data_IF_619067337585
#
_entry.id   IF_619067337585
#
_cell.length_a   1.000
_cell.length_b   1.000
_cell.length_c   1.000
_cell.angle_alpha   90.00
_cell.angle_beta   90.00
_cell.angle_gamma   90.00
#
_symmetry.space_group_name_H-M   'P 1'
#
loop_
_entity.id
_entity.type
_entity.pdbx_description
1 polymer ?
#
# COMPACT_ATOMS: atom_id res chain seq x y z
N UNK A 1 -12.54 14.26 25.08
CA UNK A 1 -11.45 13.05 25.30
C UNK A 1 -11.04 12.60 24.15
N UNK A 2 -10.03 12.90 23.56
CA UNK A 2 -9.58 12.06 22.24
C UNK A 2 -9.43 10.68 22.72
N UNK A 3 -10.24 9.73 22.01
CA UNK A 3 -10.02 7.97 22.54
C UNK A 3 -8.51 7.62 21.30
N UNK A 4 -7.37 6.74 21.98
CA UNK A 4 -6.78 6.22 21.41
C UNK A 4 -7.33 4.87 20.46
N UNK A 5 -7.43 4.63 19.27
CA UNK A 5 -8.20 3.21 18.80
C UNK A 5 -6.82 2.69 17.93
N UNK A 6 -7.17 1.44 17.64
CA UNK A 6 -6.25 0.14 17.27
C UNK A 6 -5.05 0.59 16.18
N UNK A 7 -5.49 1.70 15.74
CA UNK A 7 -4.93 2.33 14.57
C UNK A 7 -3.87 3.63 15.03
N UNK A 8 -3.86 4.25 15.66
CA UNK A 8 -3.07 4.76 16.44
C UNK A 8 -3.09 5.37 17.99
N UNK A 9 -2.06 6.41 18.20
CA UNK A 9 -2.23 6.88 19.64
C UNK A 9 -2.49 8.96 19.46
N UNK A 10 -3.11 9.15 20.33
CA UNK A 10 -3.22 10.71 20.22
C UNK A 10 -3.08 11.00 21.33
N UNK A 11 -1.57 12.18 21.64
CA UNK A 11 -1.68 12.28 22.87
C UNK A 11 -1.54 14.31 22.77
N UNK A 12 -2.53 14.66 23.54
CA UNK A 12 -2.30 15.82 24.04
C UNK A 12 -2.01 17.47 24.85
N UNK A 13 -0.84 18.31 24.33
CA UNK A 13 -0.29 18.32 25.87
C UNK A 13 -0.93 19.76 26.49
N UNK A 14 -2.31 19.73 26.18
CA UNK A 14 -3.46 20.19 27.01
C UNK A 14 -4.63 19.69 26.96
N UNK A 15 -5.40 19.51 27.90
CA UNK A 15 -6.80 18.70 28.38
C UNK A 15 -7.80 19.81 28.06
N UNK A 16 -7.51 21.53 28.30
CA UNK A 16 -8.34 22.29 28.38
C UNK A 16 -7.83 23.55 27.53
N UNK A 17 -8.65 24.01 26.53
CA UNK A 17 -7.60 25.05 25.87
C UNK A 17 -8.84 26.54 26.28
N UNK A 18 -8.38 27.82 26.02
CA UNK A 18 -9.28 29.05 26.23
C UNK A 18 -9.66 29.13 24.83
N UNK A 19 -11.00 29.73 25.04
CA UNK A 19 -11.33 30.40 23.25
C UNK A 19 -10.11 30.81 22.76
N UNK A 20 -10.36 30.66 21.44
CA UNK A 20 -9.42 31.01 20.45
C UNK A 20 -7.31 30.50 20.64
N UNK A 21 -7.38 29.88 21.84
CA UNK A 21 -6.25 29.17 22.46
C UNK A 21 -5.61 28.28 21.28
N UNK A 22 -4.61 27.94 21.72
CA UNK A 22 -3.68 26.99 20.24
C UNK A 22 -3.85 25.27 21.06
N UNK A 23 -3.86 24.14 20.61
CA UNK A 23 -4.38 22.87 20.69
C UNK A 23 -2.79 22.46 19.96
N UNK A 24 -2.15 21.83 21.04
CA UNK A 24 -0.89 20.74 19.98
C UNK A 24 -1.13 19.43 20.76
N UNK A 25 -1.23 18.50 19.21
CA UNK A 25 -1.58 17.03 19.49
C UNK A 25 -0.25 16.24 18.92
N UNK A 26 0.45 15.26 19.22
CA UNK A 26 1.36 14.21 18.76
C UNK A 26 0.62 13.16 18.68
N UNK A 27 0.35 12.64 17.44
CA UNK A 27 -0.43 11.52 16.73
C UNK A 27 0.93 10.74 16.02
N UNK A 28 0.58 9.21 16.73
CA UNK A 28 2.03 8.33 16.63
C UNK A 28 0.39 7.41 16.18
N UNK A 29 1.11 6.82 14.77
CA UNK A 29 0.65 5.69 13.87
C UNK A 29 1.19 4.21 14.72
N UNK A 30 0.14 3.33 15.12
CA UNK A 30 0.14 1.92 15.74
C UNK A 30 0.80 1.45 14.60
N UNK A 31 1.22 0.31 14.84
CA UNK A 31 2.63 -0.99 14.09
C UNK A 31 1.83 -0.94 12.77
N UNK A 32 2.36 -0.97 11.53
CA UNK A 32 2.13 -1.38 10.71
C UNK A 32 0.26 -0.71 9.84
N UNK A 33 0.40 0.92 10.71
CA UNK A 33 -0.27 1.63 9.94
C UNK A 33 0.27 2.74 9.69
N UNK A 34 -0.20 3.71 8.96
CA UNK A 34 0.46 5.03 7.92
C UNK A 34 -0.72 5.93 7.96
N UNK A 35 -0.22 7.01 8.00
CA UNK A 35 -1.34 8.44 7.49
C UNK A 35 -0.35 9.59 7.06
N UNK A 36 -0.64 10.45 6.16
CA UNK A 36 0.12 11.06 5.50
C UNK A 36 -0.65 12.25 6.37
N UNK A 37 0.44 13.37 6.39
CA UNK A 37 0.53 14.86 7.13
C UNK A 37 -1.29 15.65 6.57
N UNK A 38 -1.38 15.41 4.74
CA UNK A 38 -2.71 16.41 4.33
C UNK A 38 -3.64 15.18 4.83
N UNK A 39 -3.62 14.23 4.83
CA UNK A 39 -5.13 12.77 5.60
C UNK A 39 -5.06 14.16 6.95
N UNK A 40 -4.43 13.67 8.03
CA UNK A 40 -4.66 14.07 9.03
C UNK A 40 -4.77 15.58 9.03
N UNK A 41 -4.33 16.69 8.65
CA UNK A 41 -4.98 17.92 8.31
C UNK A 41 -6.25 18.13 7.81
N UNK A 42 -6.50 17.15 7.13
CA UNK A 42 -7.99 17.32 6.39
C UNK A 42 -8.97 17.32 7.19
N UNK A 43 -8.86 15.50 8.35
CA UNK A 43 -9.65 15.07 8.75
C UNK A 43 -9.88 15.95 10.76
N UNK A 44 -8.77 16.92 10.75
CA UNK A 44 -8.45 17.91 11.96
C UNK A 44 -9.18 19.11 11.32
N UNK A 45 -9.58 19.77 10.60
CA UNK A 45 -10.07 20.12 9.68
C UNK A 45 -11.27 20.54 9.58
N UNK A 46 -11.90 18.78 9.47
CA UNK A 46 -13.05 18.67 9.80
C UNK A 46 -13.75 18.94 11.04
N UNK A 47 -12.87 18.76 12.05
CA UNK A 47 -13.03 18.91 13.69
C UNK A 47 -13.00 20.24 14.25
N UNK A 48 -12.55 20.87 13.43
CA UNK A 48 -12.60 22.46 13.75
C UNK A 48 -12.14 23.08 12.72
N UNK A 49 -13.27 23.45 11.77
CA UNK A 49 -13.55 23.96 10.47
C UNK A 49 -13.45 26.11 10.67
N UNK A 50 -13.49 26.52 11.93
CA UNK A 50 -12.71 27.33 11.68
C UNK A 50 -11.77 28.00 12.19
N UNK A 51 -10.97 26.83 12.65
CA UNK A 51 -9.60 26.55 13.13
C UNK A 51 -8.46 26.47 11.90
N UNK A 52 -7.06 26.88 12.51
CA UNK A 52 -6.17 26.93 11.20
C UNK A 52 -5.34 25.69 11.71
N UNK A 53 -5.38 24.77 10.98
CA UNK A 53 -4.43 23.23 11.54
C UNK A 53 -3.59 23.48 10.75
N UNK A 54 -2.09 23.12 11.50
CA UNK A 54 -0.98 22.52 10.46
C UNK A 54 -1.20 21.36 11.29
N UNK A 55 0.13 20.38 10.58
CA UNK A 55 0.64 19.17 11.03
C UNK A 55 1.83 19.35 10.07
N UNK A 56 2.71 18.62 11.00
CA UNK A 56 4.13 18.20 10.38
C UNK A 56 4.29 17.00 10.73
N UNK A 57 4.86 15.99 9.66
CA UNK A 57 5.84 14.83 10.39
C UNK A 57 7.21 14.81 10.68
N UNK A 58 7.24 14.42 11.50
CA UNK A 58 8.50 13.82 12.47
C UNK A 58 9.04 12.33 12.98
N UNK A 59 9.85 11.61 12.70
CA UNK A 59 10.42 10.46 13.41
C UNK A 59 9.32 9.80 13.35
N UNK A 60 8.39 9.47 12.08
CA UNK A 60 7.28 8.74 12.58
C UNK A 60 6.35 8.91 12.96
N UNK A 61 6.42 9.83 13.60
CA UNK A 61 5.21 10.65 14.67
C UNK A 61 4.45 12.08 13.83
N UNK A 62 3.33 12.38 14.01
CA UNK A 62 2.69 13.55 13.44
C UNK A 62 2.62 14.60 14.72
N UNK A 63 3.03 15.96 14.07
CA UNK A 63 2.75 16.77 15.22
C UNK A 63 1.83 17.93 14.80
N UNK A 64 0.54 17.97 15.05
CA UNK A 64 -0.28 18.61 14.80
C UNK A 64 -0.88 20.20 15.37
N UNK A 65 -0.24 21.04 15.39
CA UNK A 65 -1.37 22.86 15.75
C UNK A 65 -2.13 23.26 15.21
N UNK A 66 -2.86 23.12 15.92
CA UNK A 66 -4.62 23.69 15.81
C UNK A 66 -4.62 24.57 16.69
N UNK A 67 -4.91 26.14 16.07
CA UNK A 67 -5.01 27.73 16.52
C UNK A 67 -6.14 28.32 16.52
N UNK A 68 -6.95 28.98 17.56
CA UNK A 68 -8.02 29.87 17.08
C UNK A 68 -9.35 28.75 17.20
N UNK A 69 -8.97 27.96 18.27
CA UNK A 69 -10.15 26.86 18.25
C UNK A 69 -11.22 27.90 19.33
N UNK A 70 -12.33 27.45 19.24
CA UNK A 70 -13.19 28.08 19.63
C UNK A 70 -14.36 27.48 20.00
N UNK A 71 -14.26 25.99 19.87
CA UNK A 71 -15.36 25.39 20.57
C UNK A 71 -14.36 23.85 21.37
N UNK A 72 -15.55 23.20 21.82
CA UNK A 72 -14.73 21.43 22.24
C UNK A 72 -14.20 20.58 20.91
N UNK A 73 -12.96 20.47 20.90
CA UNK A 73 -12.49 19.17 19.53
C UNK A 73 -12.68 17.95 19.90
N UNK A 74 -13.66 17.53 19.71
CA UNK A 74 -13.55 16.40 19.02
C UNK A 74 -13.32 15.32 17.77
N UNK A 75 -12.03 14.72 17.46
CA UNK A 75 -11.66 14.42 16.39
C UNK A 75 -11.37 12.70 16.76
N UNK A 76 -11.99 11.96 15.42
CA UNK A 76 -12.28 11.03 15.43
C UNK A 76 -10.71 10.47 14.84
N UNK A 77 -10.42 9.56 15.55
CA UNK A 77 -8.98 8.75 15.45
C UNK A 77 -9.08 7.82 14.38
N UNK A 78 -9.98 7.61 14.19
CA UNK A 78 -10.23 5.92 13.04
C UNK A 78 -10.03 6.11 11.80
N UNK A 79 -10.10 7.75 10.95
CA UNK A 79 -9.60 8.01 9.74
C UNK A 79 -8.62 8.70 9.99
N UNK A 80 -7.54 9.08 11.39
CA UNK A 80 -6.27 9.46 11.14
C UNK A 80 -5.16 8.48 10.26
N UNK A 81 -4.91 6.92 10.77
CA UNK A 81 -4.31 5.92 10.33
C UNK A 81 -5.01 5.03 9.91
N UNK A 82 -4.67 4.60 8.49
CA UNK A 82 -5.12 3.64 7.75
C UNK A 82 -4.44 2.04 7.98
N UNK A 83 -4.55 0.90 8.90
CA UNK A 83 -4.12 -0.63 8.26
C UNK A 83 -3.47 -0.52 6.98
N UNK A 84 -2.32 -1.18 7.41
CA UNK A 84 -1.39 -1.54 5.96
C UNK A 84 -1.54 -3.13 6.02
N UNK A 85 -1.27 -4.01 4.85
CA UNK A 85 -1.40 -5.36 4.90
C UNK A 85 -0.11 -5.80 3.91
N UNK A 86 0.80 -7.21 4.82
CA UNK A 86 1.94 -7.10 3.86
C UNK A 86 1.40 -7.95 2.28
N UNK A 87 2.57 -7.52 1.80
CA UNK A 87 2.83 -8.91 0.46
C UNK A 87 4.28 -8.97 0.26
N UNK A 88 4.16 -10.51 0.21
CA UNK A 88 5.25 -11.76 0.46
C UNK A 88 5.34 -12.58 -0.96
N UNK A 89 6.36 -12.01 -1.97
CA UNK A 89 6.79 -12.76 -2.97
C UNK A 89 7.47 -13.80 -2.72
N UNK A 90 7.04 -14.76 -2.70
CA UNK A 90 6.96 -16.51 -2.59
C UNK A 90 9.06 -16.40 -3.56
N UNK A 91 9.70 -17.35 -3.18
CA UNK A 91 10.83 -17.31 -4.23
C UNK A 91 10.78 -18.45 -5.22
N UNK A 92 10.63 -18.09 -6.60
CA UNK A 92 10.43 -18.62 -7.76
C UNK A 92 11.96 -19.50 -8.37
N UNK A 93 11.56 -21.02 -8.72
CA UNK A 93 12.51 -21.34 -9.40
C UNK A 93 12.71 -20.91 -10.72
N UNK A 94 13.73 -20.49 -11.62
CA UNK A 94 13.46 -19.92 -12.84
C UNK A 94 13.04 -19.02 -13.15
N UNK A 95 12.95 -17.92 -12.57
CA UNK A 95 12.08 -16.36 -12.54
C UNK A 95 12.27 -15.76 -11.11
N UNK A 96 12.07 -14.47 -11.28
CA UNK A 96 11.50 -13.72 -9.55
C UNK A 96 10.49 -13.43 -10.14
N UNK A 97 9.36 -12.89 -9.19
CA UNK A 97 8.29 -11.71 -8.86
C UNK A 97 8.29 -11.02 -7.84
N UNK A 98 8.38 -9.83 -8.42
CA UNK A 98 8.45 -8.53 -7.24
C UNK A 98 7.22 -7.76 -7.28
N UNK A 99 6.84 -7.29 -6.08
CA UNK A 99 5.17 -6.39 -6.15
C UNK A 99 6.14 -4.82 -5.67
N UNK A 100 5.45 -3.62 -6.13
CA UNK A 100 5.91 -2.63 -6.07
C UNK A 100 5.96 -1.93 -4.44
N UNK A 101 5.10 -2.72 -3.99
CA UNK A 101 5.35 -2.17 -2.19
C UNK A 101 5.56 -3.58 -1.37
N UNK A 102 6.46 -3.37 -0.26
CA UNK A 102 6.05 -4.73 0.68
C UNK A 102 4.87 -4.53 1.27
N UNK A 103 3.96 -3.60 1.66
CA UNK A 103 2.96 -3.49 2.18
C UNK A 103 2.36 -2.64 1.45
N UNK A 104 0.39 -2.58 1.36
CA UNK A 104 -0.37 -1.49 1.15
C UNK A 104 -1.17 -1.89 1.95
N UNK A 105 -2.40 -0.45 2.02
CA UNK A 105 -3.76 -0.01 2.41
C UNK A 105 -4.67 -0.99 1.85
N UNK A 106 -5.84 -1.12 2.35
CA UNK A 106 -6.66 -2.14 1.47
C UNK A 106 -7.58 -1.12 0.59
N UNK A 107 -7.45 -1.57 -0.68
CA UNK A 107 -7.92 -0.74 -1.73
C UNK A 107 -6.70 -0.30 -2.86
N UNK A 108 -5.67 -0.19 -2.13
CA UNK A 108 -4.68 0.27 -2.95
C UNK A 108 -4.46 -0.79 -3.90
N UNK A 109 -4.05 0.04 -5.03
CA UNK A 109 -3.79 -0.47 -6.21
C UNK A 109 -2.01 -1.21 -6.35
N UNK A 110 -1.94 -2.22 -6.36
CA UNK A 110 -0.40 -2.49 -6.39
C UNK A 110 -0.29 -3.81 -7.28
N UNK A 111 0.99 -3.37 -8.12
CA UNK A 111 1.52 -3.88 -9.31
C UNK A 111 2.76 -4.77 -9.11
N UNK A 112 2.45 -6.36 -9.41
CA UNK A 112 3.38 -7.53 -9.45
C UNK A 112 4.06 -7.34 -10.90
N UNK A 113 5.54 -7.41 -10.80
CA UNK A 113 6.12 -7.77 -12.30
C UNK A 113 6.84 -9.28 -12.07
N UNK A 114 6.79 -9.54 -13.29
CA UNK A 114 7.17 -11.17 -12.90
C UNK A 114 8.47 -10.89 -14.31
N UNK A 115 9.29 -11.28 -13.72
CA UNK A 115 10.49 -11.97 -14.84
C UNK A 115 11.29 -13.31 -15.17
N UNK A 116 10.72 -13.92 -15.94
CA UNK A 116 11.67 -15.29 -16.11
C UNK A 116 12.91 -15.38 -16.46
N UNK A 117 13.78 -16.38 -16.35
CA UNK A 117 14.83 -16.31 -16.83
C UNK A 117 14.81 -16.64 -18.18
N UNK A 118 15.94 -16.47 -18.83
CA UNK A 118 16.23 -17.43 -20.22
C UNK A 118 16.03 -18.38 -20.46
N UNK A 119 15.25 -18.52 -21.57
CA UNK A 119 14.93 -19.68 -21.86
C UNK A 119 13.11 -20.36 -20.96
N UNK A 120 12.66 -19.53 -20.34
CA UNK A 120 11.96 -19.57 -19.65
C UNK A 120 10.41 -19.27 -19.68
N UNK A 121 9.37 -18.92 -19.41
CA UNK A 121 8.01 -18.26 -19.66
C UNK A 121 7.17 -18.29 -18.37
N UNK A 122 6.56 -17.59 -17.85
CA UNK A 122 5.94 -17.47 -16.55
C UNK A 122 4.31 -18.82 -16.88
N UNK A 123 4.62 -19.47 -16.04
CA UNK A 123 3.25 -20.71 -16.27
C UNK A 123 2.05 -20.57 -15.62
N UNK A 124 2.06 -19.79 -14.00
CA UNK A 124 1.10 -19.41 -13.03
C UNK A 124 1.44 -18.43 -12.09
N UNK A 125 0.71 -17.50 -12.13
CA UNK A 125 0.62 -16.87 -10.90
C UNK A 125 -0.51 -16.60 -9.93
N UNK A 126 -0.28 -16.82 -8.78
CA UNK A 126 -1.46 -16.69 -8.01
C UNK A 126 -1.35 -15.51 -6.72
N UNK A 127 -2.49 -15.55 -6.12
CA UNK A 127 -2.00 -14.52 -5.04
C UNK A 127 -2.89 -15.90 -3.63
N UNK A 128 -2.95 -15.26 -2.57
CA UNK A 128 -3.65 -15.89 -1.24
C UNK A 128 -3.82 -15.02 -0.36
N UNK A 129 -4.71 -14.70 -0.22
CA UNK A 129 -6.32 -14.96 -0.61
C UNK A 129 -6.23 -14.68 -1.82
N UNK A 130 -7.15 -15.56 -2.73
CA UNK A 130 -7.65 -15.01 -4.07
C UNK A 130 -8.09 -14.08 -4.08
N UNK A 131 -7.26 -13.15 -5.40
CA UNK A 131 -7.60 -12.06 -5.56
C UNK A 131 -7.57 -11.94 -7.12
N UNK A 132 -8.34 -10.56 -7.74
CA UNK A 132 -8.34 -10.71 -9.24
C UNK A 132 -7.31 -10.41 -9.85
N UNK A 133 -6.80 -10.74 -10.59
CA UNK A 133 -5.50 -9.91 -11.69
C UNK A 133 -5.81 -9.35 -12.63
N UNK A 134 -5.62 -8.48 -12.52
CA UNK A 134 -5.39 -8.00 -14.16
C UNK A 134 -4.06 -7.79 -14.78
N UNK A 135 -4.23 -8.22 -16.38
CA UNK A 135 -2.65 -8.60 -17.08
C UNK A 135 -2.19 -7.57 -17.76
N UNK A 136 -1.04 -6.55 -17.74
CA UNK A 136 -0.61 -6.06 -18.77
C UNK A 136 0.18 -6.53 -19.15
N UNK A 137 0.68 -7.25 -20.58
CA UNK A 137 1.84 -7.66 -21.14
C UNK A 137 2.89 -6.62 -21.58
N UNK A 138 4.08 -6.87 -21.38
CA UNK A 138 5.36 -5.72 -22.17
C UNK A 138 5.54 -6.92 -23.02
N UNK A 139 6.59 -6.31 -23.54
CA UNK A 139 7.53 -7.10 -24.70
C UNK A 139 8.36 -8.13 -24.07
N UNK A 140 8.78 -7.70 -22.54
CA UNK A 140 9.86 -8.27 -21.74
C UNK A 140 9.80 -8.90 -20.65
N UNK A 141 8.54 -7.97 -19.83
CA UNK A 141 8.32 -8.70 -18.25
C UNK A 141 6.49 -8.75 -18.70
N UNK A 142 6.07 -9.38 -17.46
CA UNK A 142 4.76 -9.70 -16.78
C UNK A 142 4.44 -8.75 -16.41
N UNK A 143 3.56 -7.74 -16.35
CA UNK A 143 2.80 -6.80 -15.05
C UNK A 143 1.39 -7.27 -15.01
N UNK A 144 1.15 -7.88 -13.50
CA UNK A 144 -0.08 -7.63 -12.94
C UNK A 144 -0.51 -6.69 -12.19
N UNK A 145 -1.78 -6.52 -12.23
CA UNK A 145 -2.38 -5.67 -11.17
C UNK A 145 -3.37 -6.07 -10.50
N UNK A 146 -3.52 -5.94 -8.82
CA UNK A 146 -4.62 -6.17 -8.45
C UNK A 146 -4.96 -5.16 -7.06
N UNK A 147 -6.16 -5.36 -6.91
CA UNK A 147 -6.81 -4.27 -5.63
C UNK A 147 -6.10 -5.20 -4.54
N UNK A 148 -5.56 -4.07 -3.24
CA UNK A 148 -5.14 -5.07 -2.12
C UNK A 148 -6.52 -5.14 -1.32
N UNK A 149 -6.49 -6.72 -0.84
CA UNK A 149 -7.59 -6.98 -0.03
C UNK A 149 -6.89 -6.60 1.39
N UNK A 150 -8.41 -6.72 2.58
CA UNK A 150 -7.75 -6.38 3.97
C UNK A 150 -6.93 -7.44 4.52
N UNK A 151 -6.25 -7.99 4.18
CA UNK A 151 -5.53 -9.06 4.89
C UNK A 151 -4.33 -9.29 3.93
N UNK A 152 -3.15 -9.76 4.63
CA UNK A 152 -2.04 -10.10 3.92
C UNK A 152 -1.98 -10.59 3.00
N UNK A 153 -1.03 -10.94 1.77
CA UNK A 153 -1.41 -10.92 0.42
C UNK A 153 -0.17 -11.80 0.17
N UNK A 154 0.04 -13.43 -0.29
CA UNK A 154 1.17 -14.07 -0.61
C UNK A 154 0.90 -14.19 -2.01
N UNK A 155 1.95 -13.86 -2.55
CA UNK A 155 2.07 -14.18 -3.93
C UNK A 155 2.95 -15.25 -4.24
N UNK A 156 2.47 -16.00 -5.11
CA UNK A 156 3.10 -17.25 -5.69
C UNK A 156 3.45 -17.54 -7.31
N UNK A 157 4.15 -17.50 -7.94
CA UNK A 157 4.43 -17.68 -8.91
C UNK A 157 5.53 -19.12 -9.62
N UNK A 158 5.21 -19.76 -10.53
CA UNK A 158 5.83 -20.97 -11.28
C UNK A 158 6.17 -20.13 -12.65
N UNK A 159 7.51 -20.82 -13.36
CA UNK A 159 7.44 -20.92 -14.56
C UNK A 159 7.80 -22.48 -15.39
N UNK A 160 7.51 -21.96 -16.35
CA UNK A 160 8.18 -23.58 -17.03
C UNK A 160 8.72 -23.22 -18.60
N UNK A 161 10.06 -24.05 -19.16
CA UNK A 161 10.57 -24.43 -20.22
C UNK A 161 9.55 -23.23 -21.16
N UNK A 162 10.35 -22.60 -21.49
CA UNK A 162 9.52 -21.79 -23.12
C UNK A 162 9.52 -23.00 -24.37
N UNK A 163 8.98 -23.38 -24.86
CA UNK A 163 8.73 -24.09 -26.16
C UNK A 163 9.29 -23.94 -26.97
N UNK A 164 10.23 -24.63 -27.65
CA UNK A 164 11.11 -24.33 -29.08
C UNK A 164 10.33 -23.86 -30.10
N UNK A 165 10.67 -22.86 -30.80
CA UNK A 165 9.81 -22.72 -31.65
C UNK A 165 10.33 -23.55 -32.70
N UNK A 166 10.43 -25.03 -32.91
CA UNK A 166 10.67 -25.75 -34.05
C UNK A 166 10.68 -25.43 -35.38
N UNK A 167 12.19 -24.54 -35.66
CA UNK A 167 11.92 -24.59 -37.49
C UNK A 167 11.75 -26.00 -38.04
N UNK A 168 10.69 -26.28 -38.72
CA UNK A 168 10.38 -26.76 -39.83
C UNK A 168 11.57 -26.92 -40.58
N UNK A 169 12.51 -27.46 -40.39
CA UNK A 169 13.82 -27.86 -41.45
C UNK A 169 12.70 -28.45 -42.53
N UNK A 170 12.09 -28.26 -43.76
CA UNK A 170 11.73 -28.90 -45.25
C UNK A 170 12.85 -29.56 -45.81
N UNK A 171 13.35 -30.99 -45.42
CA UNK A 171 13.90 -31.55 -46.35
C UNK A 171 13.28 -31.84 -47.59
N UNK A 172 13.21 -31.39 -48.39
CA UNK A 172 12.78 -31.03 -50.04
C UNK A 172 14.09 -32.03 -50.49
N UNK A 173 14.18 -33.73 -50.29
CA UNK A 173 14.18 -34.63 -51.12
C UNK A 173 13.86 -34.47 -52.72
N UNK A 174 15.00 -33.79 -53.36
CA UNK A 174 14.59 -34.42 -54.57
C UNK A 174 15.15 -35.25 -55.24
N UNK A 175 14.36 -36.54 -55.88
CA UNK A 175 15.00 -37.60 -56.65
C UNK A 175 14.99 -37.12 -58.06
N UNK A 176 15.89 -37.37 -58.40
CA UNK A 176 15.94 -37.11 -60.43
C UNK A 176 15.24 -38.85 -61.11
#
# INVERSE_FOLDING_TARGET
PIQPNDTGAVNSASAQVRKNGTVKLTLTPSANCVGTAEEIKSELQKAAPNAVVSVTEKDGSFEAVIRNVTEALAVNTDNLFHKTYAITAGKAENGSVSASAARAKAGDRVTLTAAPASGYQLKTLTLTPETALDKTVSASTLTYTFTMPANDVTVTATFAVKPSSGGGAGGGGGAG
#
